data_IF_961408545219
#
_entry.id   IF_961408545219
#
_cell.length_a   1.000
_cell.length_b   1.000
_cell.length_c   1.000
_cell.angle_alpha   90.00
_cell.angle_beta   90.00
_cell.angle_gamma   90.00
#
_symmetry.space_group_name_H-M   'P 1'
#
loop_
_entity.id
_entity.type
_entity.pdbx_description
1 polymer ?
#
# COMPACT_ATOMS: atom_id res chain seq x y z
N UNK A 1 -11.29 -0.96 -25.83
CA UNK A 1 -11.66 0.09 -25.02
C UNK A 1 -9.99 1.12 -24.87
N UNK A 2 -9.71 2.36 -25.00
CA UNK A 2 -8.74 3.07 -25.15
C UNK A 2 -8.36 3.96 -23.80
N UNK A 3 -7.43 3.91 -23.08
CA UNK A 3 -6.91 4.68 -22.10
C UNK A 3 -5.17 5.07 -22.34
N UNK A 4 -4.92 6.52 -22.00
CA UNK A 4 -3.51 6.90 -22.00
C UNK A 4 -3.28 6.47 -20.36
N UNK A 5 -2.29 5.55 -20.29
CA UNK A 5 -1.09 5.44 -19.11
C UNK A 5 -0.28 6.54 -18.95
N UNK A 6 -0.54 7.38 -17.46
CA UNK A 6 0.57 8.18 -17.48
C UNK A 6 1.29 7.77 -16.29
N UNK A 7 2.75 7.80 -16.22
CA UNK A 7 3.20 7.62 -14.79
C UNK A 7 3.92 8.68 -14.23
N UNK A 8 3.71 9.34 -13.12
CA UNK A 8 3.76 10.68 -12.61
C UNK A 8 4.66 10.69 -11.07
N UNK A 9 5.58 10.93 -11.49
CA UNK A 9 6.61 11.17 -9.50
C UNK A 9 5.70 12.74 -8.83
N UNK A 10 5.13 12.27 -8.15
CA UNK A 10 4.50 13.49 -7.35
C UNK A 10 4.33 13.46 -5.42
N UNK A 11 4.24 14.19 -4.60
CA UNK A 11 4.87 14.98 -3.09
C UNK A 11 3.75 14.59 -2.88
N UNK A 12 3.72 13.47 -1.51
CA UNK A 12 3.17 13.33 -0.12
C UNK A 12 4.13 13.27 0.68
N UNK A 13 3.13 12.50 1.79
CA UNK A 13 4.07 12.50 3.33
C UNK A 13 4.33 10.99 3.89
N UNK A 14 5.22 10.75 4.69
CA UNK A 14 5.29 9.36 4.99
C UNK A 14 4.24 9.49 6.47
N UNK A 15 4.47 7.84 6.86
CA UNK A 15 3.68 8.33 8.67
C UNK A 15 3.93 9.13 9.72
N UNK A 16 4.60 10.06 9.41
CA UNK A 16 5.82 10.51 10.84
C UNK A 16 5.44 12.23 9.88
N UNK A 17 4.39 12.58 8.88
CA UNK A 17 4.50 13.37 8.37
C UNK A 17 5.47 14.15 7.83
N UNK A 18 6.95 13.40 7.69
CA UNK A 18 7.78 14.18 6.19
C UNK A 18 7.69 13.84 5.27
N UNK A 19 7.80 15.47 4.25
CA UNK A 19 7.91 15.26 2.58
C UNK A 19 8.55 14.17 2.04
N UNK A 20 8.28 13.46 0.93
CA UNK A 20 8.19 12.25 0.71
C UNK A 20 7.70 12.09 -1.10
N UNK A 21 8.72 11.91 -1.86
CA UNK A 21 8.69 11.77 -3.47
C UNK A 21 8.14 10.14 -3.60
N UNK A 22 6.94 9.92 -4.00
CA UNK A 22 6.03 8.43 -4.46
C UNK A 22 5.50 8.97 -6.29
N UNK A 23 5.56 7.47 -6.79
CA UNK A 23 5.40 7.43 -7.82
C UNK A 23 3.74 7.03 -8.09
N UNK A 24 3.61 6.76 -8.96
CA UNK A 24 2.02 6.52 -9.35
C UNK A 24 1.30 6.07 -10.94
N UNK A 25 0.72 5.68 -11.42
CA UNK A 25 -0.03 5.52 -12.38
C UNK A 25 -1.26 6.33 -12.83
N UNK A 26 -1.82 6.86 -13.70
CA UNK A 26 -2.97 7.39 -14.21
C UNK A 26 -3.03 6.95 -14.88
N UNK A 27 -4.21 6.60 -15.38
CA UNK A 27 -4.86 5.61 -16.40
C UNK A 27 -6.09 7.06 -17.00
N UNK A 28 -6.33 7.73 -18.26
CA UNK A 28 -7.35 8.29 -18.49
C UNK A 28 -7.83 7.94 -19.32
N UNK A 29 -9.18 7.72 -19.43
CA UNK A 29 -10.07 7.60 -20.64
C UNK A 29 -10.01 8.11 -21.78
N UNK A 30 -9.70 7.67 -23.04
CA UNK A 30 -9.44 8.39 -24.40
C UNK A 30 -10.73 8.85 -24.74
N UNK A 31 -12.02 8.15 -24.34
CA UNK A 31 -13.72 8.41 -24.98
C UNK A 31 -13.92 9.05 -24.37
N UNK A 32 -15.01 9.97 -24.54
CA UNK A 32 -15.96 11.02 -24.26
C UNK A 32 -16.40 10.76 -23.18
N UNK A 33 -17.12 10.94 -21.65
CA UNK A 33 -17.66 10.94 -20.67
C UNK A 33 -19.07 11.22 -21.32
N UNK A 34 -20.07 10.41 -21.62
CA UNK A 34 -21.48 10.56 -21.54
C UNK A 34 -22.84 10.52 -20.97
N UNK A 35 -21.77 9.76 -19.33
CA UNK A 35 -23.06 9.89 -18.07
C UNK A 35 -23.28 11.22 -17.81
N UNK A 36 -24.08 11.34 -16.49
CA UNK A 36 -24.66 12.75 -16.13
C UNK A 36 -23.45 13.14 -15.02
N UNK A 37 -23.21 14.38 -15.04
CA UNK A 37 -22.48 15.16 -14.05
C UNK A 37 -20.52 14.94 -14.58
N UNK A 38 -19.68 15.61 -13.71
CA UNK A 38 -18.55 14.60 -14.03
C UNK A 38 -18.39 13.12 -13.69
N UNK A 39 -17.04 12.81 -14.75
CA UNK A 39 -16.29 11.52 -15.17
C UNK A 39 -16.29 10.97 -13.63
N UNK A 40 -16.58 9.91 -13.04
CA UNK A 40 -16.11 9.44 -11.62
C UNK A 40 -14.51 8.91 -11.93
N UNK A 41 -13.92 9.10 -10.95
CA UNK A 41 -13.04 8.44 -10.93
C UNK A 41 -12.74 7.74 -9.90
N UNK A 42 -11.61 6.84 -9.36
CA UNK A 42 -11.24 5.61 -8.78
C UNK A 42 -10.08 5.69 -8.50
N UNK A 43 -9.29 5.93 -7.03
CA UNK A 43 -7.99 5.46 -6.59
C UNK A 43 -8.20 3.77 -6.30
N UNK A 44 -7.51 3.34 -6.92
CA UNK A 44 -7.65 2.23 -6.74
C UNK A 44 -6.08 1.89 -6.00
N UNK A 45 -6.22 1.49 -4.48
CA UNK A 45 -5.55 1.12 -3.74
C UNK A 45 -4.78 -0.10 -4.13
N UNK A 46 -3.65 -0.74 -4.31
CA UNK A 46 -3.07 -2.24 -4.77
C UNK A 46 -3.10 -3.09 -3.11
N UNK A 47 -3.55 -3.84 -3.53
CA UNK A 47 -2.75 -5.40 -2.53
C UNK A 47 -1.14 -5.48 -2.59
N UNK A 48 -1.01 -5.97 -1.93
CA UNK A 48 0.47 -6.67 -1.72
C UNK A 48 1.49 -6.94 -3.22
N UNK A 49 2.12 -6.00 -3.20
CA UNK A 49 3.41 -6.14 -4.03
C UNK A 49 4.65 -6.89 -3.44
N UNK A 50 5.14 -6.88 -2.92
CA UNK A 50 6.27 -7.48 -2.23
C UNK A 50 7.39 -6.11 -1.62
N UNK A 51 8.70 -6.08 -1.54
CA UNK A 51 9.48 -4.92 -1.00
C UNK A 51 9.88 -4.88 -2.08
N UNK A 52 10.66 -5.55 -3.10
CA UNK A 52 11.55 -5.01 -4.18
C UNK A 52 10.88 -4.32 -4.82
N UNK A 53 12.14 -3.41 -5.18
CA UNK A 53 11.88 -1.92 -6.06
C UNK A 53 11.68 -2.15 -8.00
N UNK A 54 11.49 -3.74 -7.81
CA UNK A 54 10.60 -3.95 -9.38
C UNK A 54 9.49 -4.27 -9.03
N UNK A 55 9.28 -4.13 -7.92
CA UNK A 55 7.61 -4.61 -7.42
C UNK A 55 6.37 -3.50 -7.48
N UNK A 56 6.96 -2.21 -7.51
CA UNK A 56 6.63 -1.38 -7.94
C UNK A 56 5.12 -0.68 -8.81
N UNK A 57 4.33 -1.09 -8.38
CA UNK A 57 3.09 -1.07 -9.71
C UNK A 57 3.04 -0.27 -10.83
N UNK A 58 3.72 0.52 -11.07
CA UNK A 58 3.56 1.55 -12.39
C UNK A 58 4.72 0.66 -13.28
N UNK A 59 5.81 -0.07 -12.76
CA UNK A 59 6.77 -0.69 -13.24
C UNK A 59 6.10 -2.10 -13.57
N UNK A 60 5.16 -2.58 -12.75
CA UNK A 60 4.35 -3.66 -12.93
C UNK A 60 3.22 -3.73 -14.47
N UNK A 61 2.71 -2.40 -14.15
CA UNK A 61 1.98 -1.78 -15.47
C UNK A 61 2.57 -1.69 -17.00
N UNK A 62 3.67 -1.05 -16.56
CA UNK A 62 4.17 -1.10 -17.87
C UNK A 62 4.65 -2.09 -18.83
N UNK A 63 5.55 -2.88 -17.47
CA UNK A 63 5.91 -4.34 -18.10
C UNK A 63 4.70 -5.33 -18.45
N UNK A 64 2.97 -5.10 -18.09
CA UNK A 64 1.80 -5.37 -18.28
C UNK A 64 2.15 -7.05 -17.22
N UNK A 65 2.88 -6.81 -16.29
CA UNK A 65 2.74 -8.19 -15.50
C UNK A 65 1.88 -7.69 -13.89
N UNK A 66 1.25 -6.41 -13.73
CA UNK A 66 0.59 -6.17 -12.53
C UNK A 66 -0.85 -7.03 -12.42
N UNK A 67 -0.91 -8.09 -11.12
CA UNK A 67 -1.84 -8.51 -11.25
C UNK A 67 -3.14 -8.43 -10.84
N UNK A 68 -3.12 -6.57 -10.57
CA UNK A 68 -4.63 -6.01 -10.85
C UNK A 68 -4.88 -5.27 -11.59
N UNK A 69 -4.21 -5.54 -13.06
CA UNK A 69 -4.63 -4.79 -13.96
C UNK A 69 -5.97 -5.18 -14.71
N UNK A 70 -6.80 -6.45 -14.31
CA UNK A 70 -8.15 -6.55 -14.62
C UNK A 70 -9.16 -5.70 -13.59
N UNK A 71 -8.86 -5.25 -12.37
CA UNK A 71 -9.83 -4.31 -11.87
C UNK A 71 -9.87 -2.60 -12.27
N UNK A 72 -8.59 -2.48 -13.28
CA UNK A 72 -8.19 -1.03 -13.58
C UNK A 72 -8.95 -1.30 -15.17
N UNK A 73 -8.86 -2.33 -16.21
CA UNK A 73 -9.51 -2.51 -17.33
C UNK A 73 -10.92 -2.19 -17.15
N UNK A 74 -11.41 -3.00 -15.94
CA UNK A 74 -12.93 -3.19 -15.71
C UNK A 74 -13.56 -1.72 -15.22
N UNK A 75 -13.01 -0.92 -14.26
CA UNK A 75 -13.20 0.54 -14.18
C UNK A 75 -13.11 1.03 -15.60
N UNK A 76 -12.49 1.14 -16.34
CA UNK A 76 -11.87 1.69 -17.52
C UNK A 76 -12.90 1.37 -18.25
N UNK A 77 -13.40 0.53 -17.96
CA UNK A 77 -14.54 -0.26 -19.46
C UNK A 77 -16.24 0.53 -19.09
N UNK A 78 -16.29 0.79 -17.81
CA UNK A 78 -17.38 1.65 -17.84
C UNK A 78 -16.90 2.83 -17.75
N UNK A 79 -15.86 3.89 -18.45
CA UNK A 79 -15.45 5.38 -18.84
C UNK A 79 -14.96 5.74 -17.80
N UNK A 80 -14.77 5.42 -16.76
CA UNK A 80 -14.34 5.95 -15.54
C UNK A 80 -12.60 6.03 -15.53
N UNK A 81 -12.42 6.93 -14.75
CA UNK A 81 -10.57 7.41 -14.79
C UNK A 81 -10.07 6.55 -13.47
N UNK A 82 -8.78 5.98 -13.64
CA UNK A 82 -8.74 5.27 -12.47
C UNK A 82 -7.12 5.84 -12.18
N UNK A 83 -6.47 6.13 -11.00
CA UNK A 83 -5.34 6.48 -10.71
C UNK A 83 -5.15 5.63 -9.52
N UNK A 84 -3.60 4.83 -9.38
CA UNK A 84 -2.68 3.70 -8.17
C UNK A 84 -1.63 4.55 -7.95
N UNK A 85 -1.35 4.30 -6.54
CA UNK A 85 0.13 4.73 -5.93
C UNK A 85 0.94 3.94 -6.32
N UNK A 86 2.23 3.98 -6.25
CA UNK A 86 3.05 2.80 -5.75
C UNK A 86 3.08 2.66 -4.37
N UNK A 87 2.61 3.68 -3.20
CA UNK A 87 3.10 3.67 -2.36
C UNK A 87 4.88 4.22 -1.80
N UNK A 88 4.60 4.37 -0.98
CA UNK A 88 5.97 5.27 -0.50
C UNK A 88 6.94 4.01 -0.16
N UNK A 89 8.78 4.36 -0.29
CA UNK A 89 9.37 3.60 -0.98
C UNK A 89 10.32 2.90 -2.11
N UNK A 90 8.80 2.87 -2.88
CA UNK A 90 8.92 2.14 -4.21
C UNK A 90 9.46 3.52 -5.07
N UNK A 91 10.32 2.76 -6.20
CA UNK A 91 10.98 3.73 -7.05
C UNK A 91 12.20 4.53 -6.27
N UNK A 92 12.44 4.82 -5.27
CA UNK A 92 12.89 6.20 -4.80
C UNK A 92 14.71 5.46 -4.08
N UNK A 93 14.50 3.80 -4.21
CA UNK A 93 15.46 2.85 -3.60
C UNK A 93 16.16 2.61 -2.35
N UNK A 94 14.46 2.89 -1.64
CA UNK A 94 14.16 2.48 0.04
C UNK A 94 13.71 1.89 -0.06
N UNK A 95 13.25 1.08 1.11
CA UNK A 95 12.17 -0.13 1.37
C UNK A 95 10.63 0.62 1.32
N UNK A 96 9.87 -0.17 0.95
CA UNK A 96 8.59 -0.22 0.86
C UNK A 96 7.81 -0.04 2.17
N UNK A 97 7.07 0.81 3.15
CA UNK A 97 6.49 1.06 4.53
C UNK A 97 5.18 -0.31 4.30
N UNK A 98 5.71 -1.09 3.95
CA UNK A 98 4.52 -1.98 3.67
C UNK A 98 3.35 -2.09 4.86
N UNK A 99 1.96 -2.29 4.77
CA UNK A 99 0.96 -2.17 6.06
C UNK A 99 1.10 -0.67 6.75
N UNK A 100 1.49 0.42 6.84
CA UNK A 100 1.83 1.49 7.39
C UNK A 100 0.64 2.22 6.69
N UNK A 101 -0.44 1.98 7.91
CA UNK A 101 -1.90 2.81 7.33
C UNK A 101 -1.92 4.48 7.21
N UNK A 102 -1.01 4.89 7.92
CA UNK A 102 -0.84 6.57 7.49
C UNK A 102 -0.38 7.04 6.48
N UNK A 103 0.93 5.97 5.53
CA UNK A 103 1.43 6.40 5.05
C UNK A 103 1.07 6.12 3.83
N UNK A 104 0.26 5.19 3.60
CA UNK A 104 -0.41 4.54 2.55
C UNK A 104 -1.71 5.41 2.31
N UNK A 105 -2.25 5.58 3.50
CA UNK A 105 -3.34 6.85 3.20
C UNK A 105 -2.82 7.90 2.65
N UNK A 106 -1.85 8.61 3.04
CA UNK A 106 -1.18 9.89 2.45
C UNK A 106 -0.83 10.08 0.80
N UNK A 107 -0.12 8.75 1.01
CA UNK A 107 -0.01 8.35 -0.53
C UNK A 107 -1.10 8.38 -1.30
N UNK A 108 -2.15 7.16 -1.15
CA UNK A 108 -3.31 6.99 -2.13
C UNK A 108 -4.06 8.54 -2.37
N UNK A 109 -4.13 9.33 -0.93
CA UNK A 109 -5.37 10.72 -1.09
C UNK A 109 -4.20 11.76 -2.01
N UNK A 110 -3.24 11.46 -1.72
CA UNK A 110 -1.89 12.58 -2.85
C UNK A 110 -1.94 12.36 -4.25
N UNK A 111 -2.15 10.83 -4.34
CA UNK A 111 -2.03 10.59 -5.92
C UNK A 111 -3.22 11.30 -6.50
N UNK A 112 -4.65 10.91 -5.76
CA UNK A 112 -6.00 11.62 -6.90
C UNK A 112 -5.55 13.33 -6.49
N UNK A 113 -4.59 13.98 -5.70
CA UNK A 113 -4.77 15.20 -5.42
C UNK A 113 -3.91 15.43 -7.16
N UNK A 114 -2.68 14.52 -7.00
CA UNK A 114 -1.67 14.97 -8.21
C UNK A 114 -2.22 14.35 -9.94
N UNK A 115 -3.51 13.84 -10.10
CA UNK A 115 -3.87 13.55 -11.04
C UNK A 115 -4.61 14.37 -11.84
N UNK A 116 -4.86 15.44 -10.70
CA UNK A 116 -5.51 16.89 -11.12
C UNK A 116 -4.88 17.84 -11.74
N UNK A 117 -3.22 17.13 -11.39
CA UNK A 117 -2.52 18.63 -11.97
C UNK A 117 -1.68 17.82 -13.20
N UNK A 118 -2.13 16.42 -13.74
CA UNK A 118 -1.65 16.12 -14.64
C UNK A 118 -2.32 16.64 -16.08
N UNK A 119 -1.92 17.00 -17.45
CA UNK A 119 -2.83 17.36 -18.47
C UNK A 119 -3.40 16.79 -18.88
N UNK A 120 -4.80 17.04 -19.65
CA UNK A 120 -5.41 15.87 -20.09
C UNK A 120 -6.17 14.85 -19.52
N UNK A 121 -6.00 15.14 -18.25
CA UNK A 121 -7.01 13.72 -17.23
C UNK A 121 -8.68 14.98 -16.96
N UNK A 122 -8.62 15.75 -16.80
CA UNK A 122 -10.02 16.92 -16.92
C UNK A 122 -10.45 16.87 -15.52
N UNK A 123 -9.62 15.79 -14.17
CA UNK A 123 -9.93 15.77 -13.12
C UNK A 123 -9.08 17.02 -12.25
N UNK A 124 -9.90 17.44 -11.50
CA UNK A 124 -9.70 18.47 -10.11
C UNK A 124 -10.17 18.02 -8.69
N UNK A 125 -9.89 18.58 -7.69
CA UNK A 125 -9.76 18.33 -6.44
C UNK A 125 -11.47 18.41 -6.36
N UNK A 126 -12.50 18.99 -6.87
CA UNK A 126 -13.55 19.12 -6.42
C UNK A 126 -14.35 17.77 -7.68
N UNK A 127 -13.65 16.98 -8.06
CA UNK A 127 -14.29 15.38 -9.04
C UNK A 127 -14.54 14.71 -7.67
N UNK A 128 -16.01 13.96 -8.05
CA UNK A 128 -16.15 13.02 -6.78
C UNK A 128 -15.46 11.22 -7.12
N UNK A 129 -14.84 10.80 -6.68
CA UNK A 129 -13.79 10.35 -6.05
C UNK A 129 -14.26 9.19 -5.64
N UNK A 130 -13.95 7.61 -5.39
CA UNK A 130 -13.94 6.63 -4.96
C UNK A 130 -12.73 6.28 -4.19
N UNK A 131 -12.51 5.72 -3.14
CA UNK A 131 -11.62 4.81 -2.97
C UNK A 131 -11.81 3.68 -3.54
N UNK A 132 -10.66 2.01 -3.57
CA UNK A 132 -11.05 0.78 -3.63
C UNK A 132 -10.08 0.10 -3.57
N UNK A 133 -10.02 -1.10 -2.55
CA UNK A 133 -8.73 -1.96 -2.65
C UNK A 133 -9.49 -3.20 -2.15
N UNK A 134 -8.64 -4.34 -1.67
CA UNK A 134 -8.65 -5.51 -1.53
C UNK A 134 -7.03 -5.73 -0.75
N UNK A 135 -6.92 -6.66 0.42
CA UNK A 135 -6.04 -6.82 1.54
C UNK A 135 -5.32 -6.10 2.15
N UNK A 136 -3.88 -5.61 1.56
CA UNK A 136 -3.64 -4.62 1.96
C UNK A 136 -3.71 -3.33 1.27
N UNK A 137 -4.28 -3.50 -0.28
CA UNK A 137 -4.83 -2.32 -0.65
C UNK A 137 -6.36 -1.69 0.10
N UNK A 138 -7.28 -2.81 0.66
CA UNK A 138 -8.36 -2.75 1.26
C UNK A 138 -8.06 -2.11 2.83
N UNK A 139 -6.63 -2.30 3.31
CA UNK A 139 -6.27 -1.33 4.88
C UNK A 139 -5.86 -0.13 3.97
N UNK A 140 -5.05 0.07 2.88
CA UNK A 140 -4.61 1.47 2.75
C UNK A 140 -6.05 2.58 2.06
N UNK A 141 -7.15 1.47 1.28
CA UNK A 141 -8.29 2.20 0.60
C UNK A 141 -8.93 2.80 2.14
N UNK A 142 -9.29 2.23 3.01
CA UNK A 142 -9.32 2.29 4.31
C UNK A 142 -9.27 2.99 5.63
N UNK A 143 -7.49 3.75 5.12
CA UNK A 143 -7.29 4.18 6.08
C UNK A 143 -7.33 5.61 5.38
N UNK A 144 -7.26 5.74 3.62
CA UNK A 144 -7.62 6.49 3.01
C UNK A 144 -8.51 7.59 3.41
N UNK A 145 -9.99 6.18 3.18
CA UNK A 145 -11.22 6.78 3.77
C UNK A 145 -11.28 7.79 5.07
N UNK A 146 -10.59 7.12 5.89
CA UNK A 146 -10.82 7.87 7.36
C UNK A 146 -9.92 8.96 7.61
N UNK A 147 -8.64 8.88 7.03
CA UNK A 147 -8.01 10.44 6.85
C UNK A 147 -8.01 11.12 5.89
N UNK A 148 -9.17 11.01 4.74
CA UNK A 148 -9.55 11.77 3.88
C UNK A 148 -10.05 13.46 4.70
N UNK A 149 -11.34 13.40 5.50
CA UNK A 149 -11.63 14.56 6.09
C UNK A 149 -10.66 15.03 6.95
N UNK A 150 -9.71 14.77 7.52
CA UNK A 150 -8.47 15.53 8.09
C UNK A 150 -7.33 15.98 7.10
N UNK A 151 -6.90 15.08 6.41
CA UNK A 151 -5.57 14.94 5.70
C UNK A 151 -5.82 15.88 3.94
N UNK A 152 -7.24 15.52 3.74
CA UNK A 152 -7.43 15.73 2.22
C UNK A 152 -8.95 16.30 2.06
N UNK A 153 -9.27 16.93 2.90
CA UNK A 153 -10.51 18.00 3.35
C UNK A 153 -11.03 18.66 1.45
N UNK A 154 -9.75 18.85 0.59
CA UNK A 154 -10.39 19.56 -0.47
C UNK A 154 -10.73 18.73 -1.75
N UNK A 155 -10.78 17.26 -1.54
CA UNK A 155 -11.04 15.93 -2.26
C UNK A 155 -12.77 15.57 -1.69
N UNK A 156 -13.26 15.37 -3.18
CA UNK A 156 -14.72 15.11 -2.65
C UNK A 156 -14.71 13.67 -3.07
N UNK A 157 -14.22 12.77 -1.80
CA UNK A 157 -14.69 11.58 -1.47
C UNK A 157 -15.86 10.99 -1.61
N UNK A 158 -16.52 10.37 -2.18
CA UNK A 158 -17.91 9.83 -2.47
C UNK A 158 -18.04 8.77 -1.73
N UNK A 159 -17.32 7.75 -1.83
CA UNK A 159 -17.85 6.37 -1.51
C UNK A 159 -16.32 5.85 -1.28
N UNK A 160 -16.17 4.66 -0.16
CA UNK A 160 -14.75 4.01 -0.11
C UNK A 160 -15.40 2.18 -0.36
N UNK A 161 -14.62 1.41 -0.97
CA UNK A 161 -14.62 0.18 -1.37
C UNK A 161 -13.83 -0.65 -1.25
N UNK A 162 -13.58 -1.35 0.09
CA UNK A 162 -12.61 -1.81 1.03
C UNK A 162 -13.06 -3.34 1.57
N UNK A 163 -12.05 -4.01 0.92
CA UNK A 163 -12.21 -5.19 1.50
C UNK A 163 -11.31 -6.30 1.87
N UNK A 164 -11.29 -7.60 2.40
CA UNK A 164 -9.99 -8.29 3.34
C UNK A 164 -9.31 -7.15 3.82
N UNK A 165 -9.79 -6.21 4.49
CA UNK A 165 -9.04 -4.89 4.76
C UNK A 165 -8.25 -5.62 6.58
N UNK A 166 -6.97 -5.49 6.65
CA UNK A 166 -6.32 -5.93 7.39
C UNK A 166 -6.72 -4.68 8.64
N UNK A 167 -7.21 -4.47 9.42
CA UNK A 167 -7.67 -3.56 10.16
C UNK A 167 -6.79 -3.43 11.11
N UNK A 168 -6.84 -4.90 12.51
CA UNK A 168 -5.70 -4.51 13.22
C UNK A 168 -4.34 -5.60 12.99
N UNK A 169 -3.77 -4.95 12.01
CA UNK A 169 -2.34 -5.41 11.51
C UNK A 169 -1.65 -6.31 13.12
N UNK A 170 -1.71 -6.08 14.12
CA UNK A 170 -1.01 -6.50 15.08
C UNK A 170 -1.64 -8.29 14.91
N UNK A 171 -2.87 -8.33 15.23
CA UNK A 171 -3.79 -9.68 15.17
C UNK A 171 -3.42 -10.45 13.80
N UNK A 172 -3.66 -9.67 12.41
CA UNK A 172 -2.91 -10.28 11.30
C UNK A 172 -2.00 -11.01 11.06
N UNK A 173 -1.21 -10.21 11.58
CA UNK A 173 0.76 -10.70 12.11
C UNK A 173 0.69 -12.14 12.65
N UNK A 174 0.22 -11.88 14.06
CA UNK A 174 0.09 -13.24 14.91
C UNK A 174 -0.55 -14.32 14.15
N UNK A 175 -1.94 -14.23 13.75
CA UNK A 175 -2.38 -15.01 13.21
C UNK A 175 -1.99 -15.91 11.60
N UNK A 176 -0.59 -15.10 11.00
CA UNK A 176 0.58 -15.22 9.89
C UNK A 176 1.32 -16.27 10.56
N UNK A 177 1.75 -16.29 11.65
CA UNK A 177 2.89 -17.13 12.29
C UNK A 177 2.62 -18.65 12.64
N UNK A 178 3.54 -19.59 11.98
CA UNK A 178 3.44 -20.64 11.51
C UNK A 178 2.62 -21.01 10.59
N UNK A 179 1.54 -20.34 9.18
CA UNK A 179 0.64 -20.59 8.50
C UNK A 179 1.25 -21.41 7.65
N UNK A 180 0.90 -21.76 6.67
CA UNK A 180 1.34 -22.49 5.46
C UNK A 180 1.46 -21.54 4.31
N UNK A 181 1.27 -20.05 4.48
CA UNK A 181 1.55 -19.20 3.34
C UNK A 181 2.29 -18.12 3.51
N UNK A 182 1.41 -17.67 5.12
CA UNK A 182 1.50 -15.95 5.29
C UNK A 182 2.46 -16.00 5.91
N UNK A 183 3.81 -16.55 6.34
CA UNK A 183 5.08 -16.24 6.85
C UNK A 183 5.72 -14.97 6.82
N UNK A 184 5.64 -15.14 5.04
CA UNK A 184 6.25 -14.09 4.46
C UNK A 184 5.47 -12.58 4.05
N UNK A 185 4.19 -12.81 4.50
CA UNK A 185 3.79 -11.29 4.73
C UNK A 185 3.54 -11.30 5.99
N UNK A 186 3.98 -11.75 7.13
CA UNK A 186 4.11 -11.14 8.30
C UNK A 186 5.22 -10.58 8.20
N UNK A 187 6.75 -10.92 7.96
CA UNK A 187 7.89 -10.62 8.30
C UNK A 187 8.02 -9.44 6.55
N UNK A 188 7.08 -8.78 5.69
CA UNK A 188 6.83 -7.90 5.63
C UNK A 188 5.96 -6.71 6.24
N UNK A 189 4.79 -7.49 6.77
CA UNK A 189 4.66 -6.48 8.21
C UNK A 189 5.53 -5.58 8.70
N UNK A 190 6.25 -6.89 9.50
CA UNK A 190 7.53 -6.05 10.34
C UNK A 190 8.00 -4.97 9.70
N UNK A 191 9.20 -5.96 8.44
CA UNK A 191 9.90 -5.00 8.16
C UNK A 191 9.26 -3.90 7.83
N UNK A 192 8.08 -3.30 7.07
CA UNK A 192 7.44 -2.23 6.77
C UNK A 192 7.11 -1.47 8.20
N UNK A 193 6.60 -1.78 8.83
CA UNK A 193 6.64 -0.95 9.70
C UNK A 193 7.83 -0.71 10.51
N UNK A 194 8.80 -1.34 10.56
CA UNK A 194 10.27 -0.72 11.13
C UNK A 194 10.67 0.21 10.01
N UNK A 195 10.50 0.07 8.92
CA UNK A 195 10.75 0.93 7.73
C UNK A 195 9.95 2.30 8.11
N UNK A 196 9.07 1.84 8.62
CA UNK A 196 7.67 3.26 8.30
C UNK A 196 8.19 4.34 9.90
N UNK A 197 8.06 3.29 11.03
CA UNK A 197 8.63 4.04 12.52
C UNK A 197 9.75 3.80 13.32
N UNK A 198 10.98 4.26 12.13
CA UNK A 198 12.46 4.10 12.59
C UNK A 198 12.69 4.56 14.36
N UNK A 199 13.43 3.64 15.04
CA UNK A 199 13.65 3.73 16.42
C UNK A 199 12.38 3.48 17.51
N UNK A 200 11.04 3.14 16.85
CA UNK A 200 10.53 2.37 17.43
C UNK A 200 9.79 1.24 17.37
N UNK A 201 10.10 0.96 16.40
CA UNK A 201 9.78 -0.55 15.85
C UNK A 201 11.25 -1.09 15.37
N UNK A 202 11.95 -1.98 16.58
CA UNK A 202 13.34 -2.29 16.45
C UNK A 202 13.22 -4.20 16.28
N UNK A 203 13.12 -4.16 14.70
CA UNK A 203 12.85 -5.49 14.85
C UNK A 203 14.41 -6.35 14.01
N UNK A 204 15.25 -4.92 13.35
CA UNK A 204 16.84 -5.37 13.30
C UNK A 204 18.10 -6.30 14.75
N UNK A 205 16.88 -5.49 16.28
CA UNK A 205 17.71 -6.05 17.12
C UNK A 205 17.11 -6.88 17.55
N UNK A 206 16.11 -7.38 16.84
CA UNK A 206 15.35 -8.99 17.51
C UNK A 206 15.29 -10.19 16.70
N UNK A 207 15.98 -9.96 15.09
CA UNK A 207 16.62 -10.49 14.35
C UNK A 207 17.87 -11.38 14.35
N UNK A 208 18.01 -12.91 14.19
CA UNK A 208 19.37 -13.85 14.21
C UNK A 208 19.92 -13.31 13.06
N UNK A 209 21.31 -13.91 12.69
CA UNK A 209 21.91 -13.93 11.59
C UNK A 209 20.76 -14.12 10.29
N UNK A 210 20.27 -15.25 10.18
CA UNK A 210 19.28 -15.95 9.66
C UNK A 210 18.46 -15.14 9.52
N UNK A 211 17.57 -14.30 10.39
CA UNK A 211 16.84 -13.24 9.93
C UNK A 211 16.83 -12.33 9.31
N UNK A 212 18.27 -11.90 9.42
CA UNK A 212 18.62 -10.50 8.95
C UNK A 212 19.21 -11.11 7.47
N UNK A 213 19.43 -12.22 6.94
CA UNK A 213 19.48 -12.70 5.68
C UNK A 213 18.17 -12.83 5.04
N UNK A 214 17.24 -13.66 5.76
CA UNK A 214 15.78 -13.34 5.19
C UNK A 214 15.39 -12.02 4.85
N UNK A 215 15.53 -11.44 5.98
CA UNK A 215 14.82 -9.76 5.36
C UNK A 215 15.75 -9.19 4.45
N UNK A 216 17.27 -8.96 4.07
CA UNK A 216 17.69 -8.76 3.09
C UNK A 216 17.82 -9.16 1.76
N UNK A 217 16.46 -10.69 1.66
CA UNK A 217 16.42 -11.53 0.59
C UNK A 217 14.82 -11.16 0.52
N UNK A 218 14.35 -10.58 1.25
CA UNK A 218 12.75 -10.17 1.00
C UNK A 218 12.45 -9.01 0.37
N UNK A 219 13.50 -7.82 0.74
CA UNK A 219 13.59 -6.58 0.21
C UNK A 219 13.98 -6.53 -1.16
N UNK A 220 14.56 -7.96 -1.56
CA UNK A 220 14.68 -7.95 -3.30
C UNK A 220 13.37 -8.85 -3.79
N UNK A 221 12.47 -9.21 -3.34
CA UNK A 221 11.47 -9.70 -3.98
C UNK A 221 9.94 -9.09 -3.91
N UNK A 222 9.22 -9.53 -4.96
CA UNK A 222 7.90 -9.45 -4.74
C UNK A 222 6.77 -10.66 -4.84
N UNK A 223 5.92 -10.14 -3.98
CA UNK A 223 5.24 -11.03 -3.78
C UNK A 223 4.43 -12.73 -4.05
N UNK A 224 4.37 -12.47 -5.62
CA UNK A 224 4.38 -14.08 -6.09
C UNK A 224 5.54 -14.72 -5.80
N UNK A 225 6.56 -14.70 -5.39
CA UNK A 225 7.98 -15.12 -5.40
C UNK A 225 7.76 -15.36 -3.75
N UNK A 226 7.49 -14.61 -2.91
CA UNK A 226 7.09 -14.87 -1.43
C UNK A 226 6.20 -15.73 -0.68
N UNK A 227 5.09 -16.21 -1.44
CA UNK A 227 3.96 -16.67 -1.12
C UNK A 227 4.38 -18.41 -0.72
N UNK A 228 5.35 -18.86 -1.64
CA UNK A 228 5.43 -20.22 -1.39
C UNK A 228 7.09 -20.37 -0.65
N UNK A 229 7.81 -19.72 -0.36
CA UNK A 229 9.16 -19.33 0.32
C UNK A 229 8.88 -19.96 1.62
N UNK A 230 7.90 -19.59 2.37
CA UNK A 230 8.08 -19.74 3.92
C UNK A 230 7.03 -20.33 4.51
N UNK A 231 6.55 -22.18 4.50
CA UNK A 231 5.31 -22.83 4.50
C UNK A 231 5.94 -23.38 6.16
N UNK A 232 5.15 -23.08 6.98
CA UNK A 232 4.91 -23.22 8.74
C UNK A 232 6.22 -22.75 9.24
N UNK A 233 6.64 -21.54 8.81
CA UNK A 233 7.81 -21.45 9.88
C UNK A 233 7.29 -20.18 10.18
N UNK A 234 7.53 -19.81 11.66
CA UNK A 234 7.58 -18.45 12.78
C UNK A 234 8.19 -17.79 12.98
N UNK A 235 7.85 -16.53 13.46
CA UNK A 235 8.79 -15.04 13.48
C UNK A 235 9.65 -15.75 14.26
N UNK A 236 9.74 -16.98 15.85
CA UNK A 236 11.06 -17.69 16.24
C UNK A 236 11.67 -18.26 15.14
N UNK A 237 12.20 -18.42 14.48
CA UNK A 237 12.73 -19.12 13.27
C UNK A 237 13.76 -18.33 12.74
N UNK A 238 13.32 -17.13 12.90
CA UNK A 238 14.35 -15.42 12.72
C UNK A 238 14.86 -14.56 13.08
N UNK A 239 13.80 -14.66 14.29
CA UNK A 239 14.37 -13.98 15.78
C UNK A 239 15.96 -14.66 16.14
N UNK A 240 16.29 -13.80 17.68
CA UNK A 240 16.97 -14.32 18.67
C UNK A 240 15.81 -14.99 19.92
N UNK A 241 15.24 -15.70 19.64
CA UNK A 241 14.63 -16.62 20.20
C UNK A 241 12.91 -16.06 20.68
N UNK A 242 12.77 -15.22 20.54
CA UNK A 242 11.74 -14.08 20.50
C UNK A 242 9.96 -14.92 19.84
N UNK A 243 9.15 -15.16 20.17
CA UNK A 243 7.56 -15.49 19.80
C UNK A 243 7.24 -14.04 19.35
N UNK A 244 6.71 -13.95 18.07
CA UNK A 244 5.80 -12.64 17.60
C UNK A 244 5.09 -12.01 18.65
N UNK A 245 4.45 -12.60 19.64
CA UNK A 245 3.79 -12.16 20.61
C UNK A 245 4.57 -11.54 21.94
N UNK A 246 5.93 -12.25 21.93
CA UNK A 246 6.82 -11.54 22.83
C UNK A 246 7.64 -10.36 22.28
N UNK A 247 7.48 -10.09 20.83
CA UNK A 247 8.13 -9.27 19.79
C UNK A 247 7.02 -8.49 20.16
N UNK A 248 5.92 -8.47 19.61
CA UNK A 248 4.72 -7.43 19.90
C UNK A 248 4.41 -6.73 20.89
N UNK A 249 4.66 -7.52 22.13
CA UNK A 249 4.50 -6.65 23.51
C UNK A 249 5.75 -5.86 24.00
N UNK A 250 6.51 -5.55 23.18
CA UNK A 250 7.89 -4.92 22.98
C UNK A 250 6.51 -3.13 23.64
N UNK A 251 6.98 -2.11 24.40
CA UNK A 251 6.39 -0.78 24.46
C UNK A 251 6.07 0.39 23.01
N UNK A 252 7.39 -0.10 22.67
CA UNK A 252 7.41 0.86 21.61
C UNK A 252 7.15 0.20 19.96
N UNK A 253 7.03 -1.13 19.94
CA UNK A 253 6.49 -2.16 18.69
C UNK A 253 4.78 -2.11 19.00
N UNK A 254 4.06 -2.14 20.52
CA UNK A 254 2.91 -1.83 20.63
C UNK A 254 2.25 -0.61 20.71
N UNK A 255 3.03 0.58 20.30
CA UNK A 255 2.55 1.90 20.42
C UNK A 255 2.31 1.73 18.68
N UNK A 256 3.20 1.46 18.20
CA UNK A 256 3.21 1.21 16.80
C UNK A 256 1.87 0.54 15.68
N UNK A 257 1.68 -0.37 16.63
CA UNK A 257 0.79 -1.20 16.10
C UNK A 257 -1.03 -0.21 16.89
N UNK A 258 -0.80 0.34 18.21
CA UNK A 258 -1.84 0.86 18.03
C UNK A 258 -1.69 2.25 17.17
N UNK A 259 -1.26 2.17 16.67
CA UNK A 259 -1.23 3.91 15.72
C UNK A 259 -1.60 3.63 14.64
N UNK A 260 -1.48 2.20 13.78
CA UNK A 260 -1.76 1.77 12.78
C UNK A 260 -2.40 1.11 12.87
N UNK A 261 -3.61 1.16 13.60
CA UNK A 261 -4.94 0.10 13.55
C UNK A 261 -5.81 0.80 13.31
N UNK A 262 -6.56 -0.08 11.98
CA UNK A 262 -7.36 0.64 11.51
C UNK A 262 -8.91 0.56 11.95
N UNK A 263 -9.00 0.46 13.49
CA UNK A 263 -10.29 0.47 14.56
C UNK A 263 -10.52 1.70 14.81
N UNK A 264 -11.34 1.89 14.29
CA UNK A 264 -12.13 3.37 14.46
C UNK A 264 -12.90 3.78 15.83
#
# INVERSE_FOLDING_TARGET
MTATATTAMYHSRNAQNADIPVTGTVFTPTLPWLGAGSRPWVDLAVGTQGLGQQCAPSKQFVASTEQELEPVVALLAKGWGVVVSDYEGYTTGSTPTYVAGVSEAHTVLDMARAAASIPGTGVSTATPWATMGYSQGGGASGWAASLAPSYAADLKLITDVSGGVPADVRNVAESLDGSVTGESLQLYALIGLQQAYPGQFPLDDSLSAAGKATEASLKTQCVVQTLTGYPLKKFSDYSTGATIQQFDAQPGVASVYAQDNLTG
#
